data_IF_673775694423
#
_entry.id   IF_673775694423
#
_cell.length_a   1.000
_cell.length_b   1.000
_cell.length_c   1.000
_cell.angle_alpha   90.00
_cell.angle_beta   90.00
_cell.angle_gamma   90.00
#
_symmetry.space_group_name_H-M   'P 1'
#
loop_
_entity.id
_entity.type
_entity.pdbx_description
1 polymer ?
#
# COMPACT_ATOMS: atom_id res chain seq x y z
N UNK A 1 -7.42 -2.65 20.93
CA UNK A 1 -6.91 -3.94 19.97
C UNK A 1 -7.19 -3.10 18.84
N UNK A 2 -6.56 -1.77 18.37
CA UNK A 2 -6.82 -0.87 17.22
C UNK A 2 -6.83 -2.10 16.17
N UNK A 3 -7.94 -2.21 15.05
CA UNK A 3 -7.85 -2.88 14.02
C UNK A 3 -7.15 -1.73 12.87
N UNK A 4 -5.65 -2.69 12.65
CA UNK A 4 -5.22 -1.82 11.19
C UNK A 4 -6.18 -2.02 10.19
N UNK A 5 -7.00 -1.35 9.73
CA UNK A 5 -7.64 -0.91 8.71
C UNK A 5 -6.95 -0.82 7.71
N UNK A 6 -6.64 -1.63 6.63
CA UNK A 6 -5.92 -1.53 5.23
C UNK A 6 -6.65 -0.48 4.43
N UNK A 7 -6.33 0.90 4.45
CA UNK A 7 -6.95 2.01 3.38
C UNK A 7 -6.80 1.77 2.41
N UNK A 8 -7.40 0.98 1.52
CA UNK A 8 -7.80 0.51 0.70
C UNK A 8 -8.84 1.29 -0.31
N UNK A 9 -7.85 2.13 -1.13
CA UNK A 9 -8.50 2.96 -2.15
C UNK A 9 -9.12 2.19 -3.11
N UNK A 10 -10.64 2.30 -3.25
CA UNK A 10 -11.09 1.52 -4.32
C UNK A 10 -10.53 1.72 -5.71
N UNK A 11 -10.43 0.54 -6.63
CA UNK A 11 -9.87 1.00 -7.68
C UNK A 11 -10.79 0.24 -8.46
N UNK A 12 -11.59 1.43 -9.95
CA UNK A 12 -12.28 1.69 -10.41
C UNK A 12 -11.77 0.59 -11.92
N UNK A 13 -10.63 0.38 -12.25
CA UNK A 13 -9.63 0.04 -13.36
C UNK A 13 -8.67 -0.47 -13.30
N UNK A 14 -8.35 -1.78 -13.93
CA UNK A 14 -7.09 -2.45 -14.19
C UNK A 14 -5.88 -2.08 -14.99
N UNK A 15 -4.99 -1.87 -14.87
CA UNK A 15 -3.49 -0.94 -15.70
C UNK A 15 -3.53 -1.79 -16.64
N UNK A 16 -2.87 -1.34 -17.89
CA UNK A 16 -2.80 -1.66 -19.14
C UNK A 16 -2.01 -3.32 -19.27
N UNK A 17 -0.57 -3.00 -18.50
CA UNK A 17 0.60 -4.53 -18.43
C UNK A 17 -0.78 -5.57 -16.91
N UNK A 18 -1.81 -5.24 -16.57
CA UNK A 18 -2.60 -6.05 -15.72
C UNK A 18 -3.43 -6.62 -16.73
N UNK A 19 -4.00 -6.21 -17.88
CA UNK A 19 -5.28 -7.09 -18.92
C UNK A 19 -3.92 -7.63 -19.74
N UNK A 20 -2.94 -7.32 -20.00
CA UNK A 20 -1.88 -7.90 -20.95
C UNK A 20 -1.23 -8.77 -19.99
N UNK A 21 -1.29 -9.22 -18.98
CA UNK A 21 -0.77 -10.60 -18.01
C UNK A 21 -1.90 -11.09 -18.17
N UNK A 22 -3.24 -10.88 -17.80
CA UNK A 22 -4.77 -11.33 -17.73
C UNK A 22 -4.71 -12.02 -19.21
N UNK A 23 -4.95 -11.43 -20.38
CA UNK A 23 -4.78 -11.87 -21.89
C UNK A 23 -3.86 -13.44 -22.27
N UNK A 24 -2.46 -13.34 -21.53
CA UNK A 24 -1.35 -13.99 -21.44
C UNK A 24 -1.44 -15.16 -21.05
N UNK A 25 -2.21 -15.43 -19.84
CA UNK A 25 -2.50 -16.20 -18.97
C UNK A 25 -3.73 -17.73 -19.60
N UNK A 26 -4.46 -16.30 -20.67
CA UNK A 26 -5.27 -17.57 -21.23
C UNK A 26 -5.26 -17.33 -22.59
N UNK A 27 -3.69 -17.30 -23.19
CA UNK A 27 -3.18 -17.82 -24.26
C UNK A 27 -3.38 -19.21 -24.35
N UNK A 28 -4.25 -19.96 -25.60
CA UNK A 28 -3.63 -21.30 -25.87
C UNK A 28 -2.76 -21.92 -25.35
N UNK A 29 -1.44 -21.05 -26.46
CA UNK A 29 0.07 -21.62 -25.98
C UNK A 29 0.72 -22.04 -24.41
N UNK A 30 0.13 -20.89 -23.66
CA UNK A 30 0.35 -20.84 -22.50
C UNK A 30 -0.49 -21.31 -21.93
N UNK A 31 -1.60 -21.73 -21.53
CA UNK A 31 -2.62 -23.16 -20.80
C UNK A 31 -2.12 -24.29 -21.29
N UNK A 32 -1.31 -24.46 -22.23
CA UNK A 32 -0.77 -25.81 -22.89
C UNK A 32 0.87 -26.20 -22.77
N UNK A 33 1.37 -24.61 -22.33
CA UNK A 33 2.67 -25.11 -21.91
C UNK A 33 3.18 -25.64 -20.51
N UNK A 34 4.30 -25.18 -20.54
CA UNK A 34 4.89 -25.61 -18.99
C UNK A 34 4.56 -25.17 -18.26
N UNK A 35 4.08 -25.88 -17.01
CA UNK A 35 3.66 -25.94 -15.66
C UNK A 35 4.33 -24.51 -14.91
N UNK A 36 5.70 -24.78 -15.19
CA UNK A 36 6.57 -23.93 -14.58
C UNK A 36 6.41 -22.06 -14.80
N UNK A 37 6.61 -22.60 -16.47
CA UNK A 37 5.99 -20.92 -17.13
C UNK A 37 4.88 -20.20 -16.60
N UNK A 38 4.03 -21.25 -16.37
CA UNK A 38 2.04 -20.79 -15.94
C UNK A 38 2.57 -20.37 -14.33
N UNK A 39 2.92 -21.03 -13.96
CA UNK A 39 3.37 -20.43 -12.32
C UNK A 39 4.25 -19.41 -12.10
N UNK A 40 4.87 -18.67 -13.39
CA UNK A 40 6.21 -17.84 -12.86
C UNK A 40 5.04 -16.97 -13.81
N UNK A 41 4.36 -17.04 -14.62
CA UNK A 41 3.12 -15.39 -14.67
C UNK A 41 2.18 -15.92 -13.70
N UNK A 42 1.64 -16.70 -13.40
CA UNK A 42 0.59 -16.29 -11.99
C UNK A 42 1.58 -16.24 -10.98
N UNK A 43 2.96 -15.97 -10.47
CA UNK A 43 3.77 -14.92 -9.77
C UNK A 43 3.74 -13.39 -9.66
N UNK A 44 3.99 -13.58 -11.42
CA UNK A 44 4.27 -12.06 -12.09
C UNK A 44 2.90 -11.04 -12.03
N UNK A 45 1.66 -12.19 -12.23
CA UNK A 45 0.47 -11.49 -12.26
C UNK A 45 0.25 -10.43 -10.93
N UNK A 46 0.39 -11.34 -10.00
CA UNK A 46 0.52 -10.85 -8.49
C UNK A 46 1.31 -9.90 -7.82
N UNK A 47 2.49 -9.80 -8.54
CA UNK A 47 3.41 -9.10 -8.27
C UNK A 47 3.20 -7.80 -8.74
N UNK A 48 2.78 -7.95 -10.25
CA UNK A 48 2.39 -6.64 -10.86
C UNK A 48 0.78 -6.12 -10.02
N UNK A 49 -0.18 -6.53 -9.63
CA UNK A 49 -1.22 -6.41 -8.78
C UNK A 49 -0.94 -5.54 -7.95
N UNK A 50 0.26 -5.82 -6.98
CA UNK A 50 0.59 -5.10 -6.00
C UNK A 50 1.39 -3.72 -6.50
N UNK A 51 1.88 -4.07 -6.83
CA UNK A 51 2.76 -3.00 -7.56
C UNK A 51 2.23 -1.73 -8.42
N UNK A 52 1.16 -1.92 -9.09
CA UNK A 52 0.24 -0.81 -9.42
C UNK A 52 -0.48 -0.12 -8.21
N UNK A 53 -1.17 -0.63 -7.35
CA UNK A 53 -1.90 -0.74 -6.18
C UNK A 53 -0.84 0.51 -5.75
N UNK A 54 0.45 -0.01 -5.43
CA UNK A 54 1.09 0.75 -5.01
C UNK A 54 1.82 2.29 -5.70
N UNK A 55 2.16 2.12 -6.75
CA UNK A 55 2.25 3.47 -7.47
C UNK A 55 0.98 4.10 -7.49
N UNK A 56 -0.21 3.67 -7.58
CA UNK A 56 -1.59 4.48 -7.50
C UNK A 56 -1.51 5.35 -6.03
N UNK A 57 -1.04 4.41 -4.93
CA UNK A 57 -1.34 4.73 -3.27
C UNK A 57 -0.38 6.00 -3.03
N UNK A 58 0.97 5.85 -3.65
CA UNK A 58 1.85 6.88 -3.47
C UNK A 58 1.71 7.86 -4.74
N UNK A 59 0.71 7.78 -5.38
CA UNK A 59 0.79 9.19 -6.49
C UNK A 59 -0.58 9.95 -5.94
N UNK A 60 -1.07 9.11 -4.95
CA UNK A 60 -2.80 9.26 -4.55
C UNK A 60 -1.77 10.43 -3.48
N UNK A 61 -0.98 10.66 -2.73
CA UNK A 61 -0.23 10.93 -1.40
C UNK A 61 0.77 12.16 -2.08
N UNK A 62 1.61 11.61 -2.84
CA UNK A 62 2.96 12.44 -3.46
C UNK A 62 2.63 12.98 -4.78
N UNK A 63 2.99 14.03 -4.93
CA UNK A 63 3.50 14.48 -6.57
C UNK A 63 5.08 14.35 -7.56
N UNK A 64 5.87 13.43 -6.73
CA UNK A 64 7.31 12.79 -6.73
C UNK A 64 7.11 12.31 -8.36
N UNK A 65 8.00 12.92 -9.47
CA UNK A 65 8.09 12.54 -10.50
C UNK A 65 8.92 11.46 -10.53
N UNK A 66 9.57 10.92 -9.72
CA UNK A 66 10.74 9.39 -9.42
C UNK A 66 9.24 8.33 -9.78
N UNK A 67 7.71 8.69 -9.43
CA UNK A 67 7.15 7.26 -9.01
C UNK A 67 6.74 7.19 -10.63
N UNK A 68 6.23 8.23 -11.65
CA UNK A 68 6.49 7.95 -12.79
C UNK A 68 7.22 7.20 -14.07
N UNK A 69 7.97 8.13 -13.19
CA UNK A 69 9.63 6.99 -14.36
C UNK A 69 10.07 6.18 -13.70
N UNK A 70 9.72 5.71 -12.53
CA UNK A 70 9.55 4.09 -12.09
C UNK A 70 8.64 2.92 -12.16
N UNK A 71 7.56 3.88 -12.20
CA UNK A 71 6.37 2.74 -13.03
C UNK A 71 6.24 2.85 -14.10
N UNK A 72 7.14 4.08 -15.35
CA UNK A 72 7.45 3.59 -16.86
C UNK A 72 8.00 2.53 -16.99
N UNK A 73 9.59 2.39 -16.15
CA UNK A 73 10.75 1.77 -16.37
C UNK A 73 10.14 0.19 -15.89
N UNK A 74 8.95 -0.07 -14.86
CA UNK A 74 8.57 -1.56 -14.28
C UNK A 74 7.83 -2.08 -15.48
N UNK A 75 7.33 -1.06 -16.21
CA UNK A 75 5.85 -1.56 -17.44
C UNK A 75 6.71 -1.84 -18.43
N UNK A 76 8.17 -1.03 -18.66
CA UNK A 76 8.35 -1.69 -19.65
C UNK A 76 9.16 -2.90 -19.66
N UNK A 77 9.47 -3.32 -18.67
CA UNK A 77 10.41 -4.68 -17.72
C UNK A 77 8.88 -5.92 -18.38
N UNK A 78 8.01 -4.90 -17.59
CA UNK A 78 6.83 -6.21 -17.41
C UNK A 78 6.44 -6.17 -19.27
N UNK A 79 6.31 -6.02 -20.10
CA UNK A 79 6.01 -5.66 -21.49
C UNK A 79 7.33 -6.82 -22.11
N UNK A 80 8.26 -6.82 -21.54
CA UNK A 80 9.72 -7.81 -22.08
C UNK A 80 9.50 -9.13 -21.45
N UNK A 81 9.03 -9.23 -20.52
CA UNK A 81 9.19 -10.29 -19.84
C UNK A 81 7.34 -10.96 -20.15
N UNK A 82 6.68 -10.34 -20.46
CA UNK A 82 5.46 -10.72 -21.39
C UNK A 82 5.41 -11.27 -22.52
N UNK A 83 6.63 -10.78 -23.24
CA UNK A 83 6.75 -11.23 -24.85
C UNK A 83 8.18 -12.03 -24.52
N UNK A 84 8.55 -12.70 -23.88
CA UNK A 84 9.97 -13.85 -23.18
C UNK A 84 10.56 -13.05 -23.68
N UNK A 85 10.96 -11.64 -23.49
CA UNK A 85 12.06 -10.97 -23.76
C UNK A 85 12.95 -11.17 -22.16
N UNK A 86 14.62 -11.31 -22.64
CA UNK A 86 15.18 -10.93 -21.28
C UNK A 86 14.96 -9.76 -20.35
N UNK A 87 14.74 -9.75 -19.05
CA UNK A 87 14.38 -8.87 -17.96
C UNK A 87 15.86 -7.69 -17.76
N UNK A 88 17.08 -8.79 -18.11
CA UNK A 88 18.69 -8.34 -17.31
C UNK A 88 18.70 -6.86 -17.80
N UNK A 89 18.72 -6.43 -19.00
CA UNK A 89 18.44 -4.72 -19.61
C UNK A 89 17.81 -3.96 -18.68
N UNK A 90 16.71 -4.08 -18.31
CA UNK A 90 16.13 -3.69 -17.31
C UNK A 90 16.86 -3.51 -15.95
N UNK A 91 17.37 -4.10 -14.96
CA UNK A 91 17.65 -4.47 -13.88
C UNK A 91 18.19 -3.68 -13.49
N UNK A 92 19.33 -2.69 -13.71
CA UNK A 92 19.89 -1.59 -13.64
C UNK A 92 19.22 -0.24 -13.44
N UNK A 93 18.18 -0.17 -14.63
CA UNK A 93 17.58 0.85 -14.75
C UNK A 93 16.39 1.21 -13.76
N UNK A 94 15.83 -0.27 -12.81
CA UNK A 94 14.65 -0.69 -12.20
C UNK A 94 15.42 0.06 -10.84
N UNK A 95 16.40 -0.80 -10.62
CA UNK A 95 17.55 -0.41 -9.16
C UNK A 95 17.44 1.16 -9.16
N UNK A 96 17.77 1.35 -9.97
CA UNK A 96 18.38 2.88 -9.79
C UNK A 96 17.10 3.98 -9.49
N UNK A 97 15.88 3.67 -10.72
CA UNK A 97 14.61 4.56 -10.58
C UNK A 97 14.06 4.52 -8.94
N UNK A 98 14.11 3.11 -9.06
CA UNK A 98 13.81 2.63 -7.16
C UNK A 98 14.60 3.60 -6.16
N UNK A 99 15.87 3.53 -6.31
CA UNK A 99 16.78 4.23 -5.57
C UNK A 99 16.70 5.78 -5.28
N UNK A 100 16.10 6.12 -6.51
CA UNK A 100 15.93 7.63 -7.10
C UNK A 100 14.42 7.58 -5.95
N UNK A 101 13.46 7.07 -6.17
CA UNK A 101 12.59 7.31 -5.93
C UNK A 101 12.29 7.41 -4.73
N UNK A 102 13.38 6.53 -3.52
CA UNK A 102 13.16 6.06 -1.68
C UNK A 102 13.98 7.72 -1.57
N UNK A 103 15.07 8.21 -2.26
CA UNK A 103 15.49 9.63 -1.92
C UNK A 103 14.84 10.42 -2.28
N UNK A 104 13.93 10.54 -3.22
CA UNK A 104 13.29 11.98 -3.36
C UNK A 104 11.96 11.97 -2.41
N UNK A 105 11.96 10.68 -2.08
CA UNK A 105 10.34 10.48 -0.65
C UNK A 105 11.06 10.66 0.42
N UNK A 106 12.43 10.48 0.90
CA UNK A 106 12.91 10.98 2.05
C UNK A 106 13.10 12.42 2.22
N UNK A 107 13.55 13.07 0.95
CA UNK A 107 13.40 14.35 0.62
C UNK A 107 12.05 15.18 0.60
N UNK A 108 11.19 14.75 0.49
CA UNK A 108 9.85 14.83 -0.23
C UNK A 108 8.98 15.42 1.79
N UNK A 109 8.75 16.41 2.11
CA UNK A 109 8.56 16.84 3.53
C UNK A 109 7.09 17.19 3.11
N UNK A 110 6.61 16.71 1.74
CA UNK A 110 4.67 16.96 2.04
C UNK A 110 3.95 15.73 3.23
N UNK A 111 4.73 14.82 3.18
CA UNK A 111 3.94 13.91 4.27
C UNK A 111 4.67 14.24 5.65
N UNK A 112 5.68 14.43 5.96
CA UNK A 112 6.15 15.32 7.28
C UNK A 112 4.90 16.80 7.07
N UNK A 113 4.79 17.00 6.59
CA UNK A 113 3.90 18.35 6.72
C UNK A 113 2.46 17.79 6.66
N UNK A 114 2.01 16.84 6.42
CA UNK A 114 0.71 16.66 6.41
C UNK A 114 0.50 15.66 7.99
N UNK A 115 1.08 15.02 8.02
CA UNK A 115 1.56 14.67 9.32
C UNK A 115 1.72 15.49 10.44
N UNK A 116 3.01 16.53 10.25
CA UNK A 116 2.58 17.37 11.01
C UNK A 116 1.16 18.22 11.76
N UNK A 117 0.40 18.56 10.38
CA UNK A 117 -0.86 19.04 10.29
C UNK A 117 -2.01 18.59 11.23
N UNK A 118 -2.39 16.84 11.19
CA UNK A 118 -2.90 15.97 12.15
C UNK A 118 -2.49 16.04 13.43
N UNK A 119 -0.89 16.30 13.61
CA UNK A 119 -0.35 16.29 14.78
C UNK A 119 -0.69 17.53 15.19
N UNK A 120 -0.59 19.02 14.61
CA UNK A 120 -1.44 19.85 15.01
C UNK A 120 -2.59 19.85 15.80
N UNK A 121 -3.12 19.42 14.73
CA UNK A 121 -5.10 19.75 14.62
C UNK A 121 -5.36 18.82 15.79
N UNK A 122 -4.92 17.72 16.18
CA UNK A 122 -4.53 16.60 17.67
C UNK A 122 -4.41 17.16 18.69
N UNK A 123 -3.23 17.90 18.77
CA UNK A 123 -3.12 18.35 19.85
C UNK A 123 -4.12 19.72 20.38
N UNK A 124 -4.60 20.50 19.12
CA UNK A 124 -5.30 21.49 19.53
C UNK A 124 -6.78 21.35 20.39
N UNK A 125 -7.79 20.06 19.31
CA UNK A 125 -8.64 19.49 19.90
C UNK A 125 -7.93 19.07 21.21
N UNK A 126 -7.23 18.19 21.50
CA UNK A 126 -7.06 17.67 22.96
C UNK A 126 -6.99 19.11 23.72
N UNK A 127 -6.25 20.12 23.65
CA UNK A 127 -6.05 21.37 24.33
C UNK A 127 -7.55 21.93 24.64
N UNK A 128 -8.24 22.11 23.85
CA UNK A 128 -9.29 22.57 23.27
C UNK A 128 -10.35 21.81 24.74
N UNK A 129 -10.40 20.70 23.91
CA UNK A 129 -10.91 19.89 25.07
C UNK A 129 -10.40 19.87 26.21
N UNK A 130 -9.24 20.15 26.69
CA UNK A 130 -9.00 20.69 28.70
C UNK A 130 -9.68 21.55 29.25
N UNK A 131 -9.16 22.75 27.98
CA UNK A 131 -9.99 23.91 28.47
C UNK A 131 -11.17 23.88 28.83
N UNK A 132 -11.53 23.53 27.86
CA UNK A 132 -13.63 23.15 28.21
C UNK A 132 -13.75 22.44 29.14
N UNK A 133 -13.30 21.09 29.42
CA UNK A 133 -13.62 20.41 30.16
C UNK A 133 -13.49 20.83 31.83
N UNK A 134 -11.99 21.53 31.95
CA UNK A 134 -12.22 22.33 33.27
C UNK A 134 -12.98 23.03 33.70
N UNK A 135 -13.66 23.85 32.90
CA UNK A 135 -14.43 24.81 33.14
C UNK A 135 -16.09 24.73 33.02
N UNK A 136 -16.33 23.19 32.03
CA UNK A 136 -17.72 22.65 32.37
C UNK A 136 -17.86 21.86 33.34
N UNK A 137 -16.80 20.94 33.76
CA UNK A 137 -17.40 20.39 34.74
C UNK A 137 -17.45 20.57 36.00
N UNK A 138 -16.90 21.73 36.35
CA UNK A 138 -16.91 23.00 37.62
C UNK A 138 -18.20 23.79 37.70
N UNK A 139 -18.63 23.98 36.18
CA UNK A 139 -20.12 24.88 36.36
C UNK A 139 -21.71 23.80 36.47
N UNK A 140 -21.37 22.48 35.77
CA UNK A 140 -22.60 21.76 35.51
C UNK A 140 -22.89 21.18 36.85
N UNK A 141 -22.32 21.23 38.14
CA UNK A 141 -22.70 20.71 39.14
C UNK A 141 -24.00 21.51 40.06
N UNK A 142 -23.96 22.73 39.79
CA UNK A 142 -25.13 23.58 40.36
C UNK A 142 -26.33 24.17 39.01
N UNK A 143 -26.40 24.00 37.94
CA UNK A 143 -26.99 24.42 36.77
C UNK A 143 -27.88 24.39 36.19
N UNK A 144 -29.45 24.22 36.26
CA UNK A 144 -30.63 23.63 35.54
C UNK A 144 -30.48 23.82 33.87
N UNK A 145 -31.71 24.28 33.14
CA UNK A 145 -31.50 24.34 31.89
C UNK A 145 -29.98 24.37 31.02
N UNK A 146 -28.93 25.19 31.90
CA UNK A 146 -27.69 25.27 31.20
C UNK A 146 -26.97 24.21 31.15
N UNK A 147 -27.63 23.02 32.59
CA UNK A 147 -26.90 21.88 32.25
C UNK A 147 -26.84 20.58 31.03
N UNK A 148 -28.07 21.05 30.34
CA UNK A 148 -28.47 20.29 28.59
C UNK A 148 -26.85 21.24 27.97
N UNK A 149 -27.63 22.01 27.82
CA UNK A 149 -25.73 22.93 27.14
C UNK A 149 -24.64 22.39 27.72
N UNK A 150 -24.02 22.57 28.81
CA UNK A 150 -22.64 21.69 29.34
C UNK A 150 -23.16 20.08 28.74
N UNK A 151 -24.07 19.40 28.55
CA UNK A 151 -24.00 18.11 28.58
C UNK A 151 -23.77 17.90 26.69
N UNK A 152 -24.13 18.99 25.92
CA UNK A 152 -24.26 18.80 24.39
C UNK A 152 -22.69 19.49 24.10
N UNK A 153 -22.08 19.90 25.06
CA UNK A 153 -20.47 20.50 25.18
C UNK A 153 -19.95 19.64 25.47
N UNK A 154 -20.24 18.61 26.95
CA UNK A 154 -19.72 17.35 26.85
C UNK A 154 -19.61 16.40 25.90
N UNK A 155 -20.69 16.15 24.95
CA UNK A 155 -20.71 15.35 24.25
C UNK A 155 -19.73 15.58 23.06
N UNK A 156 -19.87 17.02 22.72
CA UNK A 156 -18.68 17.43 21.57
C UNK A 156 -17.28 17.34 22.11
N UNK A 157 -17.04 17.63 22.99
CA UNK A 157 -15.74 17.23 24.27
C UNK A 157 -15.56 15.44 23.77
N UNK A 158 -16.39 14.70 23.94
CA UNK A 158 -16.02 12.76 23.80
C UNK A 158 -16.23 13.29 22.15
N UNK A 159 -16.48 13.54 21.95
CA UNK A 159 -16.89 13.59 20.12
C UNK A 159 -15.33 13.58 19.29
N UNK A 160 -14.75 14.91 20.04
CA UNK A 160 -13.33 15.26 19.44
C UNK A 160 -12.51 14.30 20.24
N UNK A 161 -12.56 13.96 21.38
CA UNK A 161 -11.40 13.30 21.88
C UNK A 161 -11.36 11.74 20.95
N UNK A 162 -12.66 11.26 20.27
CA UNK A 162 -12.75 10.29 19.75
C UNK A 162 -12.13 10.49 18.15
N UNK A 163 -11.96 11.54 17.93
CA UNK A 163 -11.56 11.96 16.84
C UNK A 163 -9.96 11.92 16.42
N UNK A 164 -10.18 12.74 17.69
CA UNK A 164 -8.53 12.90 17.79
C UNK A 164 -7.49 11.14 18.18
N UNK A 165 -8.10 9.97 18.53
CA UNK A 165 -7.91 9.29 18.44
C UNK A 165 -7.79 8.41 17.28
N UNK A 166 -8.68 8.82 16.50
CA UNK A 166 -8.88 8.33 14.66
C UNK A 166 -8.02 8.92 14.25
N UNK A 167 -7.39 10.29 14.65
CA UNK A 167 -6.66 11.28 13.78
C UNK A 167 -5.32 10.29 13.76
N UNK A 168 -4.87 10.22 15.13
CA UNK A 168 -3.71 9.57 15.35
C UNK A 168 -3.76 8.21 15.26
N UNK A 169 -4.75 7.23 15.04
CA UNK A 169 -4.53 6.16 14.47
C UNK A 169 -4.05 6.42 12.96
N UNK A 170 -4.64 7.11 12.12
CA UNK A 170 -4.37 7.43 10.92
C UNK A 170 -2.73 8.17 10.49
N UNK A 171 -2.68 8.52 11.67
CA UNK A 171 -0.96 9.17 11.97
C UNK A 171 0.16 7.62 11.76
N UNK A 172 0.06 7.05 12.07
CA UNK A 172 0.61 5.78 12.95
C UNK A 172 0.54 5.27 11.30
N UNK A 173 -0.68 4.73 11.06
CA UNK A 173 -1.31 3.94 10.35
C UNK A 173 -0.61 4.73 8.25
N UNK A 174 -0.58 5.73 8.33
CA UNK A 174 0.10 6.51 7.16
C UNK A 174 1.93 5.87 7.13
N UNK A 175 2.34 6.32 8.39
CA UNK A 175 3.86 5.99 8.01
C UNK A 175 4.35 4.55 7.51
N UNK A 176 3.21 3.87 8.32
CA UNK A 176 3.61 2.03 7.40
C UNK A 176 3.12 2.20 6.88
N UNK A 177 2.13 2.52 6.12
CA UNK A 177 1.46 2.75 4.50
C UNK A 177 2.70 2.98 3.47
N UNK A 178 3.60 3.83 4.09
CA UNK A 178 4.54 4.55 3.02
C UNK A 178 5.52 3.31 2.86
N UNK A 179 6.30 2.59 4.13
CA UNK A 179 7.07 1.81 3.74
C UNK A 179 6.47 0.47 3.05
N UNK A 180 5.33 0.30 3.89
CA UNK A 180 4.67 -1.35 3.10
C UNK A 180 4.52 -1.04 1.29
N UNK A 181 4.05 0.40 1.02
CA UNK A 181 3.92 0.37 -0.54
C UNK A 181 5.61 0.03 -0.77
N UNK A 182 6.34 0.66 -0.45
CA UNK A 182 7.69 0.44 -1.49
C UNK A 182 8.61 -0.57 -0.58
N UNK A 183 7.81 -1.24 0.17
CA UNK A 183 8.17 -2.93 0.09
C UNK A 183 7.92 -3.73 -1.15
N UNK A 184 6.36 -3.52 -1.31
CA UNK A 184 5.79 -4.03 -2.24
C UNK A 184 6.24 -3.84 -3.74
N UNK A 185 6.87 -2.59 -3.92
CA UNK A 185 7.24 -2.28 -5.47
C UNK A 185 8.67 -2.85 -5.45
N UNK A 186 9.40 -2.65 -4.12
CA UNK A 186 10.69 -3.56 -4.24
C UNK A 186 10.80 -4.84 -4.48
N UNK A 187 9.49 -6.25 -3.76
CA UNK A 187 9.68 -7.40 -3.86
C UNK A 187 9.34 -7.50 -5.47
N UNK A 188 8.12 -6.96 -6.46
CA UNK A 188 8.12 -6.82 -7.59
C UNK A 188 9.41 -6.87 -8.34
N UNK A 189 10.22 -5.74 -8.34
CA UNK A 189 11.38 -5.43 -8.96
C UNK A 189 12.69 -6.61 -8.89
N UNK A 190 12.49 -6.69 -7.32
CA UNK A 190 13.21 -8.57 -7.01
C UNK A 190 12.52 -9.41 -7.83
N UNK A 191 11.58 -9.69 -7.82
CA UNK A 191 10.91 -10.60 -8.94
C UNK A 191 11.61 -10.20 -10.38
N UNK A 192 11.16 -9.44 -10.57
CA UNK A 192 11.36 -8.86 -12.32
C UNK A 192 13.08 -9.31 -12.41
N UNK A 193 13.61 -8.74 -11.52
CA UNK A 193 15.52 -9.09 -11.78
C UNK A 193 15.37 -10.80 -12.13
N UNK A 194 14.69 -11.62 -11.45
CA UNK A 194 15.04 -12.91 -10.94
C UNK A 194 13.94 -13.41 -11.99
N UNK A 195 13.30 -13.33 -12.83
CA UNK A 195 11.86 -13.65 -13.91
C UNK A 195 12.39 -14.81 -14.67
N UNK A 196 13.45 -14.45 -15.41
CA UNK A 196 14.60 -15.43 -16.50
C UNK A 196 14.80 -16.47 -15.98
N UNK A 197 15.02 -16.52 -14.48
CA UNK A 197 15.52 -17.97 -14.16
C UNK A 197 14.36 -18.29 -13.08
N UNK A 198 13.54 -17.60 -12.70
CA UNK A 198 12.05 -18.22 -12.36
C UNK A 198 10.98 -18.92 -13.12
N UNK A 199 10.95 -18.46 -14.49
CA UNK A 199 10.51 -19.46 -15.70
C UNK A 199 11.18 -20.67 -15.88
N UNK A 200 12.86 -20.44 -15.88
CA UNK A 200 13.06 -22.05 -15.67
C UNK A 200 13.41 -23.07 -14.33
N UNK A 201 13.01 -22.30 -13.39
CA UNK A 201 14.03 -23.33 -12.26
C UNK A 201 12.30 -23.51 -11.24
N UNK A 202 11.12 -23.50 -11.52
CA UNK A 202 10.02 -23.97 -11.17
C UNK A 202 9.78 -25.39 -11.46
N UNK A 203 11.07 -26.28 -10.73
CA UNK A 203 10.36 -27.62 -10.85
C UNK A 203 9.49 -28.14 -10.17
N UNK A 204 8.71 -29.10 -10.17
CA UNK A 204 6.97 -29.27 -9.08
C UNK A 204 7.16 -29.15 -8.32
N UNK A 205 6.92 -28.86 -7.14
CA UNK A 205 7.01 -28.52 -6.03
C UNK A 205 6.67 -30.68 -5.96
N UNK A 206 7.19 -31.84 -5.46
CA UNK A 206 6.57 -33.07 -5.64
C UNK A 206 5.65 -33.26 -4.65
N UNK A 207 4.63 -33.59 -5.31
CA UNK A 207 3.58 -34.39 -4.72
C UNK A 207 3.84 -35.62 -3.82
N UNK A 208 4.03 -35.29 -2.98
CA UNK A 208 4.41 -36.16 -1.70
C UNK A 208 3.50 -36.88 -1.85
N UNK A 209 3.76 -38.35 -2.58
CA UNK A 209 3.02 -39.52 -2.52
C UNK A 209 3.32 -40.18 -1.17
N UNK A 210 2.10 -40.25 -0.36
CA UNK A 210 1.85 -41.10 0.37
C UNK A 210 0.33 -40.32 0.30
N UNK A 211 -0.43 -41.48 0.21
CA UNK A 211 -0.98 -43.06 0.07
C UNK A 211 -0.69 -43.81 -1.21
N UNK A 212 -0.07 -44.53 -1.25
CA UNK A 212 -0.63 -46.17 -2.01
C UNK A 212 0.28 -47.03 -1.58
N UNK A 213 -0.02 -47.76 -0.76
CA UNK A 213 1.00 -48.72 -0.56
C UNK A 213 0.43 -49.36 1.17
N UNK A 214 -0.43 -50.80 1.64
CA UNK A 214 -0.49 -52.04 0.34
C UNK A 214 -1.57 -52.57 1.62
N UNK A 215 -1.96 -53.26 0.56
CA UNK A 215 -2.36 -55.01 1.21
C UNK A 215 -2.87 -54.98 2.51
#
# INVERSE_FOLDING_TARGET
MFFFTKIYFPRFSPADYEKRIQQKLLEVDVLNGESSNYQALLKLRKHISNMSASFRQLKGISHVEAIDILEKQVNQAIIAALNNESTQPYKQYLNNSFSLLKVQFEEDKTFNKVFSGFNIFTNSILTAASAFGVILFGAAVTTGPLGLALLGLGMAVLSALLLTVAVYSIYVDGRYLHDFQLQEIKEGIEFLNTFDDASLSLEPEAESSSILGNA
#
